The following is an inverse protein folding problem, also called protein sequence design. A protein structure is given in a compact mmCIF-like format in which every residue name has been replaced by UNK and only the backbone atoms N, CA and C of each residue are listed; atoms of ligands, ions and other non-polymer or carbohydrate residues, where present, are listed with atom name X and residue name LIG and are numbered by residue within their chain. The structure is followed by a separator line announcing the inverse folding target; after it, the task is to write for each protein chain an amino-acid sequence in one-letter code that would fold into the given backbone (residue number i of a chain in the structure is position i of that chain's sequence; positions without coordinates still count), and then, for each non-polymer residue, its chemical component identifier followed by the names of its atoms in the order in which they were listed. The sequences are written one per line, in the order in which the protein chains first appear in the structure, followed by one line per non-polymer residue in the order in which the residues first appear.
data_IF_293059344859
#
_entry.id   IF_293059344859
#
_cell.length_a   1.000
_cell.length_b   1.000
_cell.length_c   1.000
_cell.angle_alpha   90.00
_cell.angle_beta   90.00
_cell.angle_gamma   90.00
#
_symmetry.space_group_name_H-M   'P 1'
#
loop_
_entity.id
_entity.type
_entity.pdbx_description
1 polymer ?
#
# COMPACT_ATOMS: atom_id res chain seq x y z
N UNK A 1 19.40 -20.94 -36.27
CA UNK A 1 19.39 -20.24 -35.68
C UNK A 1 19.57 -20.82 -34.19
N UNK A 2 20.59 -20.71 -33.34
CA UNK A 2 21.24 -21.29 -32.38
C UNK A 2 21.05 -20.46 -31.09
N UNK A 3 21.21 -19.23 -31.37
CA UNK A 3 21.04 -18.11 -30.26
C UNK A 3 20.27 -17.87 -28.94
N UNK A 4 18.90 -18.49 -29.55
CA UNK A 4 17.91 -18.27 -28.89
C UNK A 4 18.02 -19.18 -27.60
N UNK A 5 18.00 -20.20 -27.56
CA UNK A 5 18.36 -21.07 -26.80
C UNK A 5 19.50 -21.45 -25.48
N UNK A 6 20.47 -20.74 -26.11
CA UNK A 6 21.38 -20.01 -25.37
C UNK A 6 21.95 -19.02 -24.37
N UNK A 7 21.28 -18.12 -24.57
CA UNK A 7 20.68 -16.66 -23.99
C UNK A 7 19.95 -17.08 -22.58
N UNK A 8 19.84 -16.71 -21.60
CA UNK A 8 19.44 -17.15 -20.18
C UNK A 8 18.95 -18.12 -20.25
N UNK A 9 19.67 -19.29 -20.61
CA UNK A 9 19.43 -21.05 -20.32
C UNK A 9 19.67 -21.05 -18.94
N UNK A 10 20.05 -20.45 -18.15
CA UNK A 10 20.63 -20.87 -16.77
C UNK A 10 18.80 -20.02 -15.65
N UNK A 11 18.23 -21.05 -15.08
CA UNK A 11 16.92 -20.53 -14.68
C UNK A 11 17.28 -19.58 -13.25
N UNK A 12 17.20 -18.50 -13.50
CA UNK A 12 17.36 -17.28 -12.26
C UNK A 12 15.82 -17.72 -11.03
N UNK A 13 15.77 -18.61 -10.50
CA UNK A 13 14.91 -18.85 -9.84
C UNK A 13 15.43 -18.55 -8.54
N UNK A 14 16.31 -18.26 -7.77
CA UNK A 14 16.93 -17.91 -6.63
C UNK A 14 18.27 -17.24 -6.96
N UNK A 15 18.92 -17.18 -5.54
CA UNK A 15 20.14 -15.85 -5.80
C UNK A 15 20.15 -14.60 -5.59
N UNK A 16 21.13 -13.78 -5.90
CA UNK A 16 21.44 -12.50 -5.82
C UNK A 16 20.79 -12.17 -7.01
N UNK A 17 21.38 -12.86 -8.41
CA UNK A 17 20.87 -12.29 -9.85
C UNK A 17 19.41 -12.66 -10.30
N UNK A 18 18.33 -13.25 -9.24
CA UNK A 18 17.13 -13.63 -9.73
C UNK A 18 15.92 -12.59 -9.02
N UNK A 19 16.94 -11.19 -8.43
CA UNK A 19 16.09 -10.20 -7.38
C UNK A 19 17.07 -9.28 -8.26
N UNK A 20 15.93 -7.89 -8.32
CA UNK A 20 16.46 -6.55 -8.80
C UNK A 20 15.32 -5.91 -7.80
N UNK A 21 15.78 -4.27 -7.71
CA UNK A 21 15.02 -3.14 -6.65
C UNK A 21 13.99 -2.98 -7.78
N UNK A 22 12.97 -2.72 -7.42
CA UNK A 22 11.75 -2.28 -8.00
C UNK A 22 12.02 -1.11 -8.90
N UNK A 23 13.07 0.10 -8.64
CA UNK A 23 12.76 0.90 -8.80
C UNK A 23 14.27 1.43 -9.80
N UNK A 24 15.47 1.35 -9.30
CA UNK A 24 16.60 1.41 -10.75
C UNK A 24 17.36 -0.25 -10.94
N UNK A 25 16.44 -1.18 -10.84
CA UNK A 25 17.04 -2.46 -11.26
C UNK A 25 18.17 -3.26 -11.06
N UNK A 26 18.91 -2.41 -10.04
CA UNK A 26 20.00 -3.09 -9.21
C UNK A 26 19.65 -4.64 -8.52
N UNK A 27 21.02 -4.97 -8.45
CA UNK A 27 20.67 -6.51 -7.82
C UNK A 27 20.95 -6.48 -6.31
N UNK A 28 21.76 -5.59 -6.20
CA UNK A 28 22.89 -5.28 -4.52
C UNK A 28 22.18 -4.73 -3.78
N UNK A 29 21.96 -5.05 -2.60
CA UNK A 29 21.71 -4.17 -1.50
C UNK A 29 19.87 -4.34 -1.04
N UNK A 30 19.49 -5.05 -1.41
CA UNK A 30 17.86 -4.88 -1.67
C UNK A 30 17.86 -5.09 -0.46
N UNK A 31 16.70 -4.33 0.04
CA UNK A 31 15.47 -4.22 1.17
C UNK A 31 14.25 -5.43 0.83
N UNK A 32 14.61 -6.26 1.51
CA UNK A 32 13.25 -7.24 1.00
C UNK A 32 12.50 -8.17 2.14
N UNK A 33 12.29 -7.24 3.34
CA UNK A 33 11.35 -7.31 4.70
C UNK A 33 9.99 -6.60 4.39
N UNK A 34 9.14 -7.10 4.70
CA UNK A 34 7.61 -6.17 4.26
C UNK A 34 6.98 -6.37 2.77
N UNK A 35 8.09 -7.14 2.14
CA UNK A 35 7.64 -7.59 0.46
C UNK A 35 8.02 -5.61 -0.82
N UNK A 36 8.88 -5.15 0.11
CA UNK A 36 9.65 -3.63 -0.25
C UNK A 36 10.16 -3.87 -1.42
N UNK A 37 11.43 -5.19 -1.44
CA UNK A 37 11.93 -5.16 -2.97
C UNK A 37 12.69 -4.27 -3.52
N UNK A 38 13.17 -3.31 -2.72
CA UNK A 38 14.38 -2.28 -3.37
C UNK A 38 15.55 -2.00 -2.21
N UNK A 39 16.19 -1.35 -3.22
CA UNK A 39 17.79 -0.87 -2.60
C UNK A 39 17.84 -0.39 -1.44
N UNK A 40 18.59 -0.30 -0.57
CA UNK A 40 18.96 0.53 0.31
C UNK A 40 19.15 2.43 0.01
N UNK A 41 19.38 2.58 -1.57
CA UNK A 41 19.85 4.04 -1.71
C UNK A 41 18.06 4.28 -2.08
N UNK A 42 17.69 3.53 -2.98
CA UNK A 42 16.12 3.86 -3.26
C UNK A 42 14.90 3.79 -2.38
N UNK A 43 15.43 3.06 -1.09
CA UNK A 43 14.72 2.86 0.20
C UNK A 43 15.25 4.24 0.29
N UNK A 44 16.08 4.74 0.80
CA UNK A 44 16.79 5.88 1.59
C UNK A 44 15.68 7.12 1.03
N UNK A 45 15.39 7.79 0.10
CA UNK A 45 15.37 8.58 -1.26
C UNK A 45 13.76 8.96 -0.80
N UNK A 46 13.00 7.40 -0.70
CA UNK A 46 11.34 7.53 -0.75
C UNK A 46 11.18 7.14 0.11
N UNK A 47 11.60 7.09 1.80
CA UNK A 47 11.71 6.43 2.97
C UNK A 47 10.24 6.78 3.46
N UNK A 48 10.43 8.86 3.52
CA UNK A 48 9.44 9.48 3.31
C UNK A 48 7.89 9.48 2.99
N UNK A 49 7.81 9.11 1.56
CA UNK A 49 7.28 8.87 1.01
C UNK A 49 6.50 7.88 1.02
N UNK A 50 7.00 6.66 1.47
CA UNK A 50 6.65 5.42 2.02
C UNK A 50 5.56 5.09 3.20
N UNK A 51 6.08 6.51 4.27
CA UNK A 51 5.65 6.74 5.59
C UNK A 51 6.32 6.35 6.58
N UNK A 52 8.08 5.97 6.42
CA UNK A 52 8.78 5.68 7.12
C UNK A 52 9.54 6.97 8.44
N UNK A 53 9.23 7.15 9.43
CA UNK A 53 9.65 8.26 9.91
C UNK A 53 10.54 7.62 11.03
N UNK A 54 11.66 8.45 11.23
CA UNK A 54 13.27 8.58 11.91
C UNK A 54 12.44 8.91 13.26
N UNK A 55 13.01 7.33 14.49
CA UNK A 55 12.46 8.20 15.72
C UNK A 55 14.02 8.39 16.28
N UNK A 56 14.50 9.99 15.97
CA UNK A 56 15.28 10.31 16.91
C UNK A 56 14.61 12.21 17.11
N UNK A 57 14.31 11.46 18.52
CA UNK A 57 15.04 11.64 19.77
C UNK A 57 14.54 13.20 20.20
N UNK A 58 14.56 13.82 20.96
CA UNK A 58 14.16 15.35 21.67
C UNK A 58 13.04 16.13 21.27
N UNK A 59 12.47 15.98 20.40
CA UNK A 59 11.23 17.05 20.05
C UNK A 59 9.48 16.09 19.64
N UNK A 60 9.16 15.33 21.35
CA UNK A 60 7.62 15.08 21.28
C UNK A 60 7.14 16.70 21.65
N UNK A 61 7.64 17.42 20.44
CA UNK A 61 6.66 18.89 20.92
C UNK A 61 5.47 18.75 19.85
N UNK A 62 4.16 18.24 19.93
CA UNK A 62 2.75 18.89 19.95
C UNK A 62 2.57 18.87 18.41
N UNK A 63 2.99 18.19 17.56
CA UNK A 63 1.99 18.66 16.37
C UNK A 63 1.51 16.57 15.42
N UNK A 64 1.21 16.10 16.74
CA UNK A 64 0.82 14.95 16.35
C UNK A 64 -0.52 14.41 16.28
N UNK A 65 -0.72 15.59 14.84
CA UNK A 65 -2.43 15.29 13.87
C UNK A 65 -1.52 15.58 11.95
N UNK A 66 -0.70 15.89 11.95
CA UNK A 66 -0.23 16.17 10.47
C UNK A 66 1.12 15.78 9.91
N UNK A 67 1.45 14.46 10.14
CA UNK A 67 2.08 13.80 9.13
C UNK A 67 2.53 14.36 7.80
N UNK A 68 3.37 15.24 7.75
CA UNK A 68 3.74 16.19 6.45
C UNK A 68 4.65 15.39 5.23
N UNK A 69 3.93 14.11 4.97
CA UNK A 69 4.62 13.87 3.49
C UNK A 69 3.34 13.72 2.73
N UNK A 70 3.46 14.98 1.25
CA UNK A 70 2.55 15.47 0.16
C UNK A 70 1.10 15.80 0.84
N UNK A 71 0.96 17.34 1.42
CA UNK A 71 0.36 18.24 1.42
C UNK A 71 -0.70 18.62 0.28
N UNK A 72 -0.55 17.45 -0.34
CA UNK A 72 -1.60 18.26 -1.50
C UNK A 72 -3.21 18.95 -1.67
N UNK A 73 -3.29 19.68 -1.83
CA UNK A 73 -4.72 20.53 -1.83
C UNK A 73 -5.84 19.15 -2.30
N UNK A 74 -5.52 18.08 -2.64
CA UNK A 74 -6.04 17.19 -3.70
C UNK A 74 -6.50 15.59 -2.52
N UNK A 75 -5.30 15.60 -1.74
CA UNK A 75 -5.10 14.87 -0.48
C UNK A 75 -6.06 15.38 0.77
N UNK A 76 -6.09 17.02 1.65
CA UNK A 76 -6.82 17.75 1.73
C UNK A 76 -8.39 17.34 1.47
N UNK A 77 -8.65 17.67 0.13
CA UNK A 77 -10.10 17.58 -0.34
C UNK A 77 -10.63 16.12 -0.27
N UNK A 78 -9.74 14.89 -0.79
CA UNK A 78 -9.95 13.58 0.10
C UNK A 78 -10.60 13.45 1.35
N UNK A 79 -9.39 13.79 2.40
CA UNK A 79 -9.56 13.57 3.67
C UNK A 79 -10.74 14.12 4.26
N UNK A 80 -11.83 15.72 3.72
CA UNK A 80 -13.09 15.61 4.27
C UNK A 80 -14.10 15.19 3.66
N UNK A 81 -13.88 14.58 2.50
CA UNK A 81 -14.93 13.59 2.29
C UNK A 81 -14.59 12.26 2.58
N UNK A 82 -13.47 11.60 2.88
CA UNK A 82 -13.44 10.49 3.62
C UNK A 82 -14.03 10.33 5.26
N UNK A 83 -14.11 11.98 5.35
CA UNK A 83 -14.05 12.13 7.24
C UNK A 83 -15.93 12.06 7.15
N UNK A 84 -16.29 12.98 6.16
CA UNK A 84 -17.94 12.86 5.81
C UNK A 84 -18.45 11.94 5.86
N UNK A 85 -18.17 10.63 4.65
CA UNK A 85 -18.50 9.49 4.51
C UNK A 85 -18.30 8.55 5.58
N UNK A 86 -17.20 8.40 6.54
CA UNK A 86 -17.26 8.03 8.16
C UNK A 86 -18.30 8.21 9.02
N UNK A 87 -18.98 9.73 8.94
CA UNK A 87 -19.67 10.48 10.09
C UNK A 87 -21.35 9.73 9.51
N UNK A 88 -21.20 9.46 7.98
CA UNK A 88 -22.81 8.92 7.80
C UNK A 88 -22.86 7.48 6.96
N UNK A 89 -21.48 6.24 7.05
CA UNK A 89 -21.69 5.65 6.57
C UNK A 89 -22.43 4.96 5.63
N UNK A 90 -22.48 6.12 4.34
CA UNK A 90 -22.89 6.08 3.28
C UNK A 90 -22.19 6.82 2.51
N UNK A 91 -22.27 6.61 0.62
CA UNK A 91 -21.45 7.65 0.01
C UNK A 91 -22.65 7.79 -1.35
N UNK A 92 -22.44 9.55 -1.02
CA UNK A 92 -23.26 10.30 -2.19
C UNK A 92 -23.08 10.29 -3.64
N UNK A 93 -23.61 10.31 -4.48
CA UNK A 93 -23.25 10.46 -5.82
C UNK A 93 -22.22 11.87 -6.22
N UNK A 94 -22.54 12.99 -4.96
CA UNK A 94 -21.82 14.08 -5.01
C UNK A 94 -20.33 13.74 -4.84
N UNK A 95 -19.81 13.03 -3.25
CA UNK A 95 -18.38 11.90 -3.30
C UNK A 95 -18.01 11.51 -3.49
N UNK A 96 -18.84 10.57 -4.56
CA UNK A 96 -18.36 9.69 -5.77
C UNK A 96 -17.51 10.09 -6.81
N UNK A 97 -18.13 11.43 -7.01
CA UNK A 97 -17.97 11.72 -8.52
C UNK A 97 -16.56 13.22 -8.07
N UNK A 98 -16.61 13.91 -6.64
CA UNK A 98 -15.19 14.33 -6.27
C UNK A 98 -14.16 13.58 -6.36
N UNK A 99 -14.28 12.09 -5.74
CA UNK A 99 -13.68 11.07 -5.14
C UNK A 99 -12.95 10.47 -6.99
N UNK A 100 -13.55 10.15 -7.82
CA UNK A 100 -13.68 10.26 -9.13
C UNK A 100 -12.97 10.95 -10.09
N UNK A 101 -12.75 12.23 -9.45
CA UNK A 101 -12.41 13.22 -10.27
C UNK A 101 -11.01 13.26 -9.87
N UNK A 102 -10.66 12.81 -8.65
CA UNK A 102 -9.29 12.80 -7.49
C UNK A 102 -8.13 11.87 -8.02
N UNK A 103 -9.39 10.68 -8.09
CA UNK A 103 -8.32 9.30 -7.97
C UNK A 103 -8.35 8.51 -9.38
N UNK A 104 -9.66 9.08 -10.16
CA UNK A 104 -9.51 8.15 -11.52
C UNK A 104 -10.40 6.81 -11.55
N UNK A 105 -9.02 6.17 -12.87
CA UNK A 105 -9.70 5.13 -12.64
C UNK A 105 -9.21 3.96 -11.46
N UNK A 106 -8.55 4.75 -10.03
CA UNK A 106 -7.91 3.59 -9.40
C UNK A 106 -9.39 3.61 -8.17
N UNK A 107 -10.13 4.54 -8.32
CA UNK A 107 -11.36 4.36 -7.62
C UNK A 107 -12.37 3.16 -8.05
N UNK A 108 -12.54 3.37 -9.26
CA UNK A 108 -13.38 2.31 -10.40
C UNK A 108 -12.91 0.63 -9.75
N UNK A 109 -11.33 0.65 -9.65
CA UNK A 109 -10.62 -0.44 -9.62
C UNK A 109 -11.04 -0.81 -8.20
N UNK A 110 -11.03 -0.19 -7.33
CA UNK A 110 -11.56 -0.04 -5.91
C UNK A 110 -12.66 0.16 -5.20
N UNK A 111 -13.91 0.32 -6.23
CA UNK A 111 -15.38 -0.13 -5.62
C UNK A 111 -15.15 -1.50 -5.95
N UNK A 112 -14.38 -2.26 -7.44
CA UNK A 112 -15.08 -3.67 -7.26
C UNK A 112 -14.19 -4.22 -6.47
N UNK A 113 -13.25 -4.06 -5.97
CA UNK A 113 -12.84 -5.13 -5.16
C UNK A 113 -13.77 -4.65 -3.84
N UNK A 114 -14.19 -3.51 -3.03
CA UNK A 114 -15.67 -3.23 -1.87
C UNK A 114 -16.36 -4.43 -2.66
N UNK A 115 -16.48 -4.15 -3.42
CA UNK A 115 -17.92 -5.28 -3.69
C UNK A 115 -18.05 -6.95 -4.10
N UNK A 116 -16.61 -7.13 -3.92
CA UNK A 116 -16.55 -8.52 -4.13
C UNK A 116 -15.96 -8.86 -2.71
N UNK A 117 -15.64 -8.15 -1.97
CA UNK A 117 -15.44 -7.57 -0.60
C UNK A 117 -14.52 -8.39 -0.21
N UNK A 118 -13.17 -7.99 -1.44
CA UNK A 118 -11.83 -8.50 -1.34
C UNK A 118 -10.96 -7.86 -0.18
N UNK A 119 -11.98 -7.03 0.60
CA UNK A 119 -11.06 -6.01 2.06
C UNK A 119 -11.39 -7.01 3.14
N UNK A 120 -10.59 -7.27 4.01
CA UNK A 120 -9.91 -7.83 5.45
C UNK A 120 -9.49 -6.84 6.16
N UNK A 121 -9.41 -6.52 7.22
CA UNK A 121 -8.52 -5.87 8.47
C UNK A 121 -8.27 -7.33 9.54
N UNK A 122 -7.22 -6.84 9.82
CA UNK A 122 -6.59 -7.75 10.85
C UNK A 122 -6.60 -7.08 11.85
N UNK A 123 -6.74 -7.07 12.96
CA UNK A 123 -6.04 -7.02 14.43
C UNK A 123 -5.69 -7.45 15.34
N UNK A 124 -4.07 -6.75 15.83
CA UNK A 124 -3.69 -7.53 17.09
C UNK A 124 -4.41 -7.38 18.21
N UNK A 125 -4.11 -8.53 19.11
CA UNK A 125 -4.77 -8.31 20.40
C UNK A 125 -3.48 -8.76 21.44
N UNK A 126 -2.92 -7.90 22.09
CA UNK A 126 -3.56 -6.85 22.94
C UNK A 126 -3.40 -5.23 22.49
N UNK A 127 -2.47 -5.29 21.85
CA UNK A 127 -1.60 -4.00 21.35
C UNK A 127 -2.48 -3.07 20.02
N UNK A 128 -3.57 -3.45 19.84
CA UNK A 128 -4.73 -3.02 18.11
C UNK A 128 -3.89 -2.12 17.76
N UNK A 129 -2.80 -2.53 17.13
CA UNK A 129 -2.12 -2.84 15.50
C UNK A 129 -3.24 -3.20 14.92
N UNK A 130 -3.53 -2.46 13.85
CA UNK A 130 -4.45 -3.32 12.89
C UNK A 130 -3.76 -2.89 11.31
N UNK A 131 -4.08 -4.10 10.53
CA UNK A 131 -3.27 -3.54 8.93
C UNK A 131 -4.41 -4.30 8.03
N UNK A 132 -4.50 -3.69 7.16
CA UNK A 132 -5.41 -4.24 5.83
C UNK A 132 -5.16 -5.40 5.02
N UNK A 133 -5.70 -6.38 4.82
CA UNK A 133 -5.16 -7.59 3.41
C UNK A 133 -6.07 -7.10 2.13
N UNK A 134 -5.78 -7.21 1.04
CA UNK A 134 -6.30 -6.34 0.51
C UNK A 134 -6.46 -7.70 -1.01
N UNK A 135 -7.49 -8.13 -1.48
CA UNK A 135 -6.79 -8.84 -3.08
C UNK A 135 -6.88 -8.42 -3.78
N UNK A 136 -5.86 -8.61 -4.77
CA UNK A 136 -5.61 -8.09 -6.01
C UNK A 136 -6.71 -8.71 -6.90
N UNK A 137 -7.00 -8.53 -8.04
CA UNK A 137 -8.02 -8.60 -8.87
C UNK A 137 -7.25 -9.79 -10.26
N UNK A 138 -5.65 -9.90 -10.01
CA UNK A 138 -5.48 -10.78 -10.98
C UNK A 138 -5.97 -12.51 -10.47
N UNK A 139 -6.04 -12.97 -11.44
CA UNK A 139 -6.23 -14.73 -11.74
C UNK A 139 -5.77 -15.23 -10.38
N UNK A 140 -4.42 -14.67 -9.69
CA UNK A 140 -3.44 -15.67 -8.77
C UNK A 140 -4.09 -14.75 -7.49
N UNK A 141 -5.23 -14.24 -7.61
CA UNK A 141 -5.84 -13.76 -6.42
C UNK A 141 -4.68 -13.23 -5.48
N UNK A 142 -3.74 -13.05 -5.49
CA UNK A 142 -2.82 -12.36 -4.53
C UNK A 142 -2.90 -11.64 -3.57
N UNK A 143 -2.93 -11.71 -2.25
CA UNK A 143 -3.18 -10.97 -1.48
C UNK A 143 -1.94 -9.86 -0.79
N UNK A 144 -2.08 -8.58 -1.41
CA UNK A 144 -1.26 -7.55 -0.37
C UNK A 144 -1.63 -6.66 0.65
N UNK A 145 -0.48 -6.63 1.30
CA UNK A 145 -1.10 -5.98 2.63
C UNK A 145 -0.61 -4.11 2.27
N UNK A 146 -1.77 -3.34 3.34
CA UNK A 146 -1.85 -1.72 3.01
C UNK A 146 -2.27 -1.07 4.75
N UNK A 147 -1.37 -0.47 4.37
CA UNK A 147 -1.77 0.83 4.95
C UNK A 147 -2.50 1.72 4.28
N UNK A 148 -3.85 2.15 4.77
CA UNK A 148 -4.72 3.10 4.25
C UNK A 148 -3.78 4.23 3.35
N UNK A 149 -3.12 5.00 4.25
CA UNK A 149 -2.56 6.28 4.07
C UNK A 149 -1.35 5.99 3.83
N UNK A 150 -0.80 4.82 4.33
CA UNK A 150 1.08 4.65 3.92
C UNK A 150 1.48 4.19 2.44
N UNK A 151 1.32 2.90 2.57
CA UNK A 151 2.16 1.79 2.47
C UNK A 151 1.01 1.01 1.32
N UNK A 152 0.96 0.65 0.53
CA UNK A 152 1.04 -0.80 -0.09
C UNK A 152 2.12 -1.82 -0.60
N UNK A 153 2.00 -2.80 -0.50
CA UNK A 153 3.05 -3.92 -1.15
C UNK A 153 3.22 -4.38 -2.62
N UNK A 154 1.97 -3.90 -3.66
CA UNK A 154 1.95 -3.79 -4.72
C UNK A 154 2.47 -3.51 -5.52
N UNK A 155 2.74 -3.94 -6.64
CA UNK A 155 3.69 -2.86 -7.97
C UNK A 155 3.20 -1.56 -8.08
N UNK A 156 2.15 -1.55 -8.28
CA UNK A 156 1.66 0.11 -8.70
C UNK A 156 1.96 1.14 -7.40
N UNK A 157 1.97 0.47 -6.61
CA UNK A 157 2.16 1.52 -5.56
C UNK A 157 4.04 2.37 -5.70
N UNK A 158 4.77 1.20 -5.68
CA UNK A 158 6.35 1.34 -5.93
C UNK A 158 6.22 2.22 -7.03
N UNK A 159 5.70 1.96 -8.61
CA UNK A 159 5.92 2.42 -9.32
C UNK A 159 5.53 3.46 -9.74
N UNK A 160 4.04 3.91 -9.31
CA UNK A 160 3.25 5.09 -9.82
C UNK A 160 2.87 6.05 -8.54
N UNK A 161 3.30 5.78 -7.60
CA UNK A 161 2.93 6.53 -6.42
C UNK A 161 4.35 6.53 -6.02
N UNK A 162 5.26 6.02 -5.52
CA UNK A 162 6.53 6.31 -5.19
C UNK A 162 7.29 6.69 -5.88
N UNK A 163 7.86 5.66 -7.69
CA UNK A 163 8.99 6.46 -8.37
C UNK A 163 8.69 7.43 -9.28
N UNK A 164 6.96 7.27 -9.55
CA UNK A 164 7.10 8.46 -10.71
C UNK A 164 6.21 9.49 -10.24
N UNK A 165 5.28 9.47 -9.03
CA UNK A 165 4.85 10.28 -8.41
C UNK A 165 3.25 11.08 -9.05
N UNK A 166 2.83 10.22 -10.22
CA UNK A 166 2.01 10.05 -11.27
C UNK A 166 0.56 10.19 -10.62
N UNK A 167 0.19 9.47 -9.35
CA UNK A 167 -0.75 8.90 -8.62
C UNK A 167 -0.47 8.89 -7.27
N UNK A 168 -1.41 9.37 -6.62
CA UNK A 168 -1.80 9.72 -5.20
C UNK A 168 -1.59 8.51 -4.58
N UNK A 169 -2.33 7.62 -4.84
CA UNK A 169 -2.55 6.08 -4.16
C UNK A 169 -2.93 5.08 -4.97
N UNK A 170 -2.33 3.99 -5.11
CA UNK A 170 -3.22 2.55 -5.58
C UNK A 170 -3.96 2.42 -5.25
N UNK A 171 -5.05 1.33 -6.49
CA UNK A 171 -6.32 1.01 -6.01
C UNK A 171 -6.28 0.45 -4.56
N UNK A 172 -5.25 -0.24 -3.95
CA UNK A 172 -5.53 -1.09 -2.70
C UNK A 172 -5.91 -0.24 -1.39
N UNK A 173 -4.83 0.99 -1.75
CA UNK A 173 -5.04 1.79 -0.08
C UNK A 173 -6.34 2.25 -0.85
N UNK A 174 -6.97 3.05 -1.95
CA UNK A 174 -8.59 3.56 -1.81
C UNK A 174 -9.30 2.27 -1.63
N UNK A 175 -9.37 1.32 -1.93
CA UNK A 175 -10.43 0.27 -1.75
C UNK A 175 -10.21 -0.25 -0.03
N UNK A 176 -9.14 -0.18 0.63
CA UNK A 176 -8.93 -0.10 2.32
C UNK A 176 -9.60 0.98 2.85
N UNK A 177 -9.08 2.52 2.48
CA UNK A 177 -9.86 3.19 2.75
C UNK A 177 -11.18 3.97 2.98
N UNK A 178 -11.84 3.32 1.43
CA UNK A 178 -13.18 3.50 1.48
C UNK A 178 -14.13 2.34 1.78
N UNK A 179 -13.44 1.32 2.54
CA UNK A 179 -14.02 -0.41 3.21
C UNK A 179 -14.05 0.28 4.46
N UNK A 180 -12.44 0.99 5.05
CA UNK A 180 -12.81 1.42 6.32
C UNK A 180 -13.91 2.22 6.66
N UNK A 181 -13.95 3.47 5.81
CA UNK A 181 -14.85 4.67 6.02
C UNK A 181 -16.47 3.60 6.11
N UNK A 182 -16.73 2.93 5.28
CA UNK A 182 -17.85 2.17 5.10
C UNK A 182 -18.15 1.05 6.16
N UNK A 183 -17.38 0.86 6.92
CA UNK A 183 -17.30 -0.69 7.51
C UNK A 183 -17.49 -1.67 6.28
N UNK A 184 -17.09 -1.58 5.56
CA UNK A 184 -17.50 -3.01 4.30
C UNK A 184 -15.94 -3.39 4.33
N UNK A 185 -15.73 -4.43 5.45
CA UNK A 185 -14.97 -5.10 5.32
C UNK A 185 -15.18 -6.32 6.39
N UNK A 186 -13.98 -7.31 6.29
CA UNK A 186 -13.55 -8.83 7.38
C UNK A 186 -12.92 -7.96 8.64
N UNK A 187 -13.31 -8.30 9.78
CA UNK A 187 -12.68 -8.31 10.77
C UNK A 187 -11.98 -9.47 11.42
N UNK A 188 -10.61 -10.02 11.32
CA UNK A 188 -10.14 -10.99 11.98
C UNK A 188 -9.32 -10.15 13.11
N UNK A 189 -9.49 -10.89 14.42
CA UNK A 189 -8.65 -10.82 15.51
C UNK A 189 -7.38 -11.90 15.72
N UNK A 190 -6.10 -11.42 15.84
CA UNK A 190 -5.19 -12.05 15.88
C UNK A 190 -4.17 -11.96 16.88
N UNK A 191 -3.54 -12.58 17.34
CA UNK A 191 -2.54 -12.26 18.64
C UNK A 191 -1.17 -11.57 18.20
N UNK A 192 -0.95 -11.21 18.73
CA UNK A 192 0.40 -10.11 18.34
C UNK A 192 1.34 -11.13 17.64
N UNK A 193 1.61 -12.09 18.41
CA UNK A 193 2.64 -13.01 18.10
C UNK A 193 2.40 -13.42 16.62
N UNK A 194 1.08 -13.87 15.89
CA UNK A 194 0.88 -14.24 15.07
C UNK A 194 0.60 -13.58 13.58
N UNK A 195 0.28 -11.67 13.80
CA UNK A 195 0.75 -10.84 13.44
C UNK A 195 1.99 -10.70 13.00
N UNK A 196 2.76 -10.88 13.91
CA UNK A 196 4.02 -10.60 13.47
C UNK A 196 5.27 -11.39 12.76
N UNK A 197 4.52 -12.88 12.37
CA UNK A 197 4.55 -13.98 11.70
C UNK A 197 4.22 -13.60 9.99
N UNK A 198 2.57 -13.03 10.70
CA UNK A 198 2.12 -13.01 9.06
C UNK A 198 3.01 -11.69 8.14
N UNK A 199 2.97 -10.73 9.41
CA UNK A 199 3.98 -9.79 8.68
C UNK A 199 5.50 -10.00 8.41
N UNK A 200 6.25 -11.29 8.61
CA UNK A 200 7.57 -11.58 8.43
C UNK A 200 7.84 -12.56 6.87
N UNK A 201 6.51 -13.36 6.95
CA UNK A 201 6.63 -14.34 5.63
C UNK A 201 6.37 -13.25 4.48
N UNK A 202 6.46 -11.50 4.07
CA UNK A 202 6.25 -11.42 2.93
C UNK A 202 7.33 -10.56 2.66
#
# INVERSE_FOLDING_TARGET
MGFAAIWNSHPKKYGPGSRTCRVCGNSHGLIRKYGLNCCRQCFRSNAKEIGFIKPDQKKLNLESSLSLGKMSVTLLVADTVWSNIESTGSVTEEQLSILHLLFGKNLEKATRIIDKRGVKKISGLPSGRSIFQVVGESQKREEYLCFPGDYCGCYSFFYDVVSRGEQQCCKHQLAARMASSLGAYSEIEVSDEHLAVMLSKI
#
